data_IF_175601586084
#
_entry.id   IF_175601586084
#
_cell.length_a   1.000
_cell.length_b   1.000
_cell.length_c   1.000
_cell.angle_alpha   90.00
_cell.angle_beta   90.00
_cell.angle_gamma   90.00
#
_symmetry.space_group_name_H-M   'P 1'
#
loop_
_entity.id
_entity.type
_entity.pdbx_description
1 polymer ?
#
# COMPACT_ATOMS: atom_id res chain seq x y z
N UNK A 1 -19.68 3.46 7.40
CA UNK A 1 -19.12 4.82 6.50
C UNK A 1 -20.01 5.50 5.33
N UNK A 2 -19.79 4.65 4.64
CA UNK A 2 -20.54 5.00 3.22
C UNK A 2 -22.11 5.10 2.86
N UNK A 3 -22.93 4.38 3.93
CA UNK A 3 -24.31 4.46 4.00
C UNK A 3 -24.42 5.78 4.82
N UNK A 4 -23.45 6.23 5.90
CA UNK A 4 -23.56 6.81 6.74
C UNK A 4 -23.30 8.81 6.04
N UNK A 5 -22.20 8.52 5.01
CA UNK A 5 -22.45 9.88 4.12
C UNK A 5 -22.92 10.41 3.23
N UNK A 6 -23.50 8.90 2.37
CA UNK A 6 -24.52 9.46 1.58
C UNK A 6 -25.82 9.72 2.23
N UNK A 7 -26.38 9.38 3.84
CA UNK A 7 -27.84 10.03 4.29
C UNK A 7 -27.30 11.12 4.69
N UNK A 8 -25.74 11.65 5.52
CA UNK A 8 -25.68 12.80 5.65
C UNK A 8 -25.44 13.77 4.85
N UNK A 9 -25.54 13.84 3.45
CA UNK A 9 -25.79 14.75 2.64
C UNK A 9 -26.93 14.38 1.58
N UNK A 10 -27.80 14.03 1.79
CA UNK A 10 -29.11 13.62 0.97
C UNK A 10 -29.31 13.13 -0.22
N UNK A 11 -28.05 12.65 -0.02
CA UNK A 11 -27.32 11.73 -1.53
C UNK A 11 -28.35 10.13 -1.45
N UNK A 12 -28.88 9.73 -2.55
CA UNK A 12 -29.38 8.61 -2.70
C UNK A 12 -28.24 7.63 -2.68
N UNK A 13 -28.30 6.97 -1.80
CA UNK A 13 -27.59 5.18 -2.01
C UNK A 13 -28.10 4.30 -3.07
N UNK A 14 -27.33 4.76 -4.51
CA UNK A 14 -27.51 3.62 -5.51
C UNK A 14 -26.01 2.73 -6.18
N UNK A 15 -26.30 2.00 -6.43
CA UNK A 15 -24.83 1.09 -7.54
C UNK A 15 -24.40 2.26 -8.08
N UNK A 16 -25.27 2.95 -9.34
CA UNK A 16 -25.08 3.65 -9.70
C UNK A 16 -23.53 4.69 -8.69
N UNK A 17 -24.32 5.45 -8.54
CA UNK A 17 -23.44 6.53 -7.44
C UNK A 17 -22.03 5.84 -6.94
N UNK A 18 -22.09 4.81 -6.28
CA UNK A 18 -21.21 3.83 -6.35
C UNK A 18 -19.79 4.03 -7.20
N UNK A 19 -20.44 3.71 -8.28
CA UNK A 19 -19.82 3.19 -9.14
C UNK A 19 -18.78 4.64 -10.00
N UNK A 20 -19.95 5.63 -9.64
CA UNK A 20 -19.35 6.95 -10.20
C UNK A 20 -17.89 7.70 -9.13
N UNK A 21 -18.04 7.35 -7.88
CA UNK A 21 -17.61 7.35 -7.17
C UNK A 21 -16.24 7.00 -6.86
N UNK A 22 -16.13 5.43 -7.53
CA UNK A 22 -15.36 4.79 -7.59
C UNK A 22 -14.23 5.23 -8.73
N UNK A 23 -14.80 5.03 -9.78
CA UNK A 23 -14.17 5.99 -11.05
C UNK A 23 -13.64 7.01 -10.50
N UNK A 24 -14.20 8.46 -9.95
CA UNK A 24 -13.95 9.54 -9.62
C UNK A 24 -12.35 9.57 -8.74
N UNK A 25 -12.35 8.26 -7.70
CA UNK A 25 -11.16 7.86 -7.21
C UNK A 25 -10.12 6.97 -7.85
N UNK A 26 -10.12 6.45 -9.33
CA UNK A 26 -9.99 5.86 -10.19
C UNK A 26 -9.50 4.77 -9.35
N UNK A 27 -10.88 3.94 -8.97
CA UNK A 27 -10.72 2.39 -8.25
C UNK A 27 -11.87 1.96 -9.61
N UNK A 28 -11.56 1.18 -10.55
CA UNK A 28 -12.49 0.42 -11.34
C UNK A 28 -12.77 -0.45 -10.99
N UNK A 29 -13.11 -1.04 -9.91
CA UNK A 29 -13.57 -2.22 -9.03
C UNK A 29 -14.17 -2.07 -7.78
N UNK A 30 -15.27 -2.09 -8.15
CA UNK A 30 -16.65 -1.88 -6.86
C UNK A 30 -15.98 -1.86 -5.78
N UNK A 31 -15.87 -3.33 -5.20
CA UNK A 31 -15.38 -4.10 -3.74
C UNK A 31 -14.09 -3.15 -3.43
N UNK A 32 -13.06 -3.08 -4.57
CA UNK A 32 -11.92 -2.46 -3.96
C UNK A 32 -12.06 -1.02 -3.49
N UNK A 33 -13.03 -0.20 -4.21
CA UNK A 33 -13.87 1.01 -3.36
C UNK A 33 -14.48 0.95 -2.45
N UNK A 34 -15.02 -0.03 -2.55
CA UNK A 34 -15.72 -0.36 -1.16
C UNK A 34 -14.94 -0.63 0.03
N UNK A 35 -13.95 -1.30 -0.09
CA UNK A 35 -12.96 -2.10 0.86
C UNK A 35 -12.01 -0.78 1.46
N UNK A 36 -11.83 0.10 0.06
CA UNK A 36 -10.82 1.61 0.94
C UNK A 36 -11.76 2.13 1.77
N UNK A 37 -12.90 2.28 1.38
CA UNK A 37 -13.87 3.43 2.27
C UNK A 37 -14.07 2.54 3.63
N UNK A 38 -14.00 1.09 3.66
CA UNK A 38 -14.15 0.70 4.95
C UNK A 38 -12.90 0.76 5.56
N UNK A 39 -11.80 0.56 4.75
CA UNK A 39 -10.12 0.48 5.34
C UNK A 39 -9.45 2.22 5.89
N UNK A 40 -10.73 3.01 5.35
CA UNK A 40 -10.10 4.50 5.57
C UNK A 40 -8.94 4.52 4.66
N UNK A 41 -8.60 4.05 3.79
CA UNK A 41 -7.69 4.33 2.37
C UNK A 41 -8.08 5.50 1.20
N UNK A 42 -9.27 5.14 1.37
CA UNK A 42 -10.18 6.58 0.90
C UNK A 42 -10.83 7.07 1.43
N UNK A 43 -10.71 8.36 1.76
CA UNK A 43 -11.28 9.39 2.91
C UNK A 43 -12.28 10.40 1.80
N UNK A 44 -13.95 10.26 2.01
CA UNK A 44 -14.89 11.03 1.05
C UNK A 44 -14.92 12.06 1.73
N UNK A 45 -15.45 12.85 0.92
CA UNK A 45 -15.46 14.57 1.28
C UNK A 45 -16.08 15.58 0.76
N UNK A 46 -16.03 16.62 0.57
CA UNK A 46 -16.60 17.81 -0.41
C UNK A 46 -16.88 17.51 -1.40
N UNK A 47 -15.93 17.40 -1.86
CA UNK A 47 -15.63 16.76 -3.64
C UNK A 47 -16.06 15.69 -4.22
N UNK A 48 -16.78 14.76 -3.46
CA UNK A 48 -17.49 13.50 -3.78
C UNK A 48 -18.84 13.95 -3.23
N UNK A 49 -19.07 14.82 -2.81
CA UNK A 49 -20.29 15.50 -2.87
C UNK A 49 -20.62 16.18 -4.19
N UNK A 50 -19.92 17.22 -4.44
CA UNK A 50 -20.08 18.30 -6.09
C UNK A 50 -19.81 17.17 -7.10
N UNK A 51 -19.13 15.83 -7.02
CA UNK A 51 -19.21 14.89 -7.68
C UNK A 51 -20.42 14.27 -7.94
N UNK A 52 -21.13 13.86 -7.25
CA UNK A 52 -22.67 13.30 -7.12
C UNK A 52 -23.57 13.89 -7.44
N UNK A 53 -23.82 15.11 -6.71
CA UNK A 53 -24.30 16.36 -7.26
C UNK A 53 -24.42 16.97 -8.30
N UNK A 54 -23.58 17.09 -9.19
CA UNK A 54 -23.36 17.72 -10.31
C UNK A 54 -23.28 19.24 -9.87
N UNK A 55 -22.92 19.86 -8.72
CA UNK A 55 -22.50 20.84 -8.48
C UNK A 55 -20.84 21.59 -8.45
N UNK A 56 -20.53 21.17 -9.79
CA UNK A 56 -19.60 22.39 -10.30
C UNK A 56 -19.80 23.63 -10.04
N UNK A 57 -18.78 23.94 -9.02
CA UNK A 57 -19.23 25.95 -8.89
C UNK A 57 -18.27 26.34 -10.32
N UNK A 58 -19.23 26.81 -10.84
CA UNK A 58 -18.70 27.42 -12.16
C UNK A 58 -17.98 29.06 -11.48
N UNK A 59 -16.93 28.68 -11.28
CA UNK A 59 -15.85 30.11 -11.14
C UNK A 59 -16.42 30.92 -12.17
N UNK A 60 -17.49 31.48 -12.01
CA UNK A 60 -17.69 32.89 -12.52
C UNK A 60 -16.46 33.63 -12.54
N UNK A 61 -15.47 33.55 -13.04
CA UNK A 61 -14.47 34.96 -12.57
C UNK A 61 -15.18 36.27 -14.10
N UNK A 62 -15.77 37.16 -13.53
CA UNK A 62 -15.70 38.34 -13.80
C UNK A 62 -14.79 39.05 -13.49
N UNK A 63 -14.06 39.51 -14.63
CA UNK A 63 -13.42 41.01 -15.06
C UNK A 63 -12.71 40.99 -14.00
N UNK A 64 -10.97 40.93 -14.75
CA UNK A 64 -10.09 41.73 -14.87
C UNK A 64 -9.14 41.64 -16.22
N UNK A 65 -9.58 42.42 -17.09
CA UNK A 65 -8.77 42.79 -18.24
C UNK A 65 -8.58 44.29 -17.98
N UNK A 66 -7.58 44.06 -17.90
CA UNK A 66 -6.13 45.10 -18.58
C UNK A 66 -4.75 44.71 -17.53
N UNK A 67 -3.54 44.77 -18.71
CA UNK A 67 -2.12 44.69 -18.38
C UNK A 67 -1.56 43.47 -18.40
N UNK A 68 -1.22 43.02 -20.02
CA UNK A 68 -0.16 42.20 -20.16
C UNK A 68 0.72 42.73 -21.18
N UNK A 69 2.14 43.04 -21.13
CA UNK A 69 2.90 43.15 -22.28
C UNK A 69 3.48 42.00 -22.43
N UNK A 70 2.81 42.00 -23.77
CA UNK A 70 3.49 40.68 -24.37
C UNK A 70 5.13 40.12 -24.60
N UNK A 71 4.92 38.81 -23.86
CA UNK A 71 6.58 38.28 -24.17
C UNK A 71 6.80 36.43 -24.66
N UNK A 72 6.91 36.48 -25.99
CA UNK A 72 7.05 35.27 -26.90
C UNK A 72 7.39 33.76 -26.44
N UNK A 73 6.94 32.76 -26.57
CA UNK A 73 6.77 31.50 -26.97
C UNK A 73 7.74 30.89 -25.74
N UNK A 74 7.41 29.73 -25.32
CA UNK A 74 8.11 28.86 -25.01
C UNK A 74 7.68 27.57 -24.46
N UNK A 75 7.00 26.54 -25.08
CA UNK A 75 7.05 25.25 -25.04
C UNK A 75 6.21 24.92 -23.30
N UNK A 76 4.69 24.01 -24.08
CA UNK A 76 4.40 23.34 -23.02
C UNK A 76 5.21 22.36 -22.14
N UNK A 77 4.96 22.87 -21.24
CA UNK A 77 4.79 21.89 -19.42
C UNK A 77 3.66 21.79 -19.45
N UNK A 78 3.38 20.68 -19.44
CA UNK A 78 2.12 19.57 -18.47
C UNK A 78 2.52 19.90 -17.49
N UNK A 79 1.51 20.35 -16.61
CA UNK A 79 1.54 20.49 -15.05
C UNK A 79 0.67 18.93 -14.85
N UNK A 80 1.25 18.34 -14.34
CA UNK A 80 0.81 16.77 -13.86
C UNK A 80 0.85 17.67 -12.47
N UNK A 81 -0.33 17.07 -11.87
CA UNK A 81 -0.40 17.51 -10.56
C UNK A 81 0.43 16.46 -9.35
N UNK A 82 1.22 17.13 -8.74
CA UNK A 82 1.80 16.17 -7.89
C UNK A 82 1.42 15.99 -6.25
N UNK A 83 0.41 14.96 -6.46
CA UNK A 83 -0.03 14.30 -5.22
C UNK A 83 1.52 13.72 -4.65
N UNK A 84 2.18 14.63 -3.26
CA UNK A 84 3.55 14.74 -2.87
C UNK A 84 3.64 12.83 -2.11
N UNK A 85 3.79 12.41 -2.90
CA UNK A 85 4.51 10.81 -2.52
C UNK A 85 6.17 11.32 -2.47
N UNK A 86 6.52 10.82 -1.07
CA UNK A 86 8.08 11.30 -0.45
C UNK A 86 8.62 10.30 -1.52
N UNK A 87 8.47 10.09 -2.57
CA UNK A 87 9.29 8.64 -3.13
C UNK A 87 10.13 9.06 -3.83
N UNK A 88 11.68 8.21 -3.62
CA UNK A 88 12.61 8.61 -4.33
C UNK A 88 12.60 8.94 -5.99
N UNK A 89 12.82 9.38 -6.36
CA UNK A 89 13.10 9.80 -8.08
C UNK A 89 14.53 9.26 -8.22
N UNK A 90 15.28 8.24 -9.13
CA UNK A 90 16.58 7.94 -9.03
C UNK A 90 16.77 8.89 -10.24
N UNK A 91 17.76 9.57 -9.92
CA UNK A 91 18.80 9.94 -10.84
C UNK A 91 19.96 9.15 -11.38
N UNK A 92 20.12 9.72 -12.71
CA UNK A 92 20.90 9.07 -13.50
C UNK A 92 22.48 8.65 -13.18
N UNK A 93 22.47 9.63 -12.19
CA UNK A 93 23.64 9.34 -11.32
C UNK A 93 23.98 7.91 -10.26
N UNK A 94 22.71 7.59 -9.49
CA UNK A 94 22.47 6.67 -8.94
C UNK A 94 23.40 5.67 -8.87
N UNK A 95 24.71 5.30 -8.21
CA UNK A 95 25.66 4.40 -8.62
C UNK A 95 25.22 2.86 -8.13
N UNK A 96 24.63 2.26 -9.50
CA UNK A 96 23.77 1.08 -9.19
C UNK A 96 24.92 -0.12 -8.95
N UNK A 97 26.33 -0.32 -8.57
CA UNK A 97 27.14 -1.36 -7.98
C UNK A 97 27.17 -1.14 -6.59
N UNK A 98 26.85 -0.26 -6.20
CA UNK A 98 26.17 0.27 -4.42
C UNK A 98 25.17 -0.17 -3.88
N UNK A 99 24.97 -1.19 -2.95
CA UNK A 99 23.73 -1.48 -2.34
C UNK A 99 22.78 -0.24 -1.96
N UNK A 100 21.77 0.03 -2.14
CA UNK A 100 20.78 1.00 -0.91
C UNK A 100 20.89 0.58 -0.07
N UNK A 101 20.79 1.34 1.41
CA UNK A 101 20.61 0.88 3.03
C UNK A 101 18.84 1.66 2.99
N UNK A 102 18.41 0.69 3.54
CA UNK A 102 16.70 1.13 4.14
C UNK A 102 16.88 0.93 5.28
N UNK A 103 17.12 2.39 5.74
CA UNK A 103 16.95 3.01 7.36
C UNK A 103 15.82 3.52 7.63
N UNK A 104 14.95 3.93 9.06
CA UNK A 104 14.09 4.65 9.46
C UNK A 104 13.83 6.08 9.02
N UNK A 105 14.82 6.19 8.74
CA UNK A 105 14.61 7.81 8.11
C UNK A 105 14.18 7.77 6.74
N UNK A 106 14.70 6.77 5.95
CA UNK A 106 14.17 6.99 4.20
C UNK A 106 13.30 5.71 3.80
N UNK A 107 12.91 4.65 4.99
CA UNK A 107 12.00 3.64 4.58
C UNK A 107 10.69 4.61 3.54
N UNK A 108 10.13 5.75 3.81
CA UNK A 108 8.61 6.60 2.85
C UNK A 108 9.46 6.76 1.61
N UNK A 109 10.67 6.57 1.22
CA UNK A 109 11.04 6.97 -0.20
C UNK A 109 11.03 6.06 -0.58
N UNK A 110 10.82 4.25 -0.56
CA UNK A 110 11.04 3.09 -0.90
C UNK A 110 9.17 2.61 -1.33
N UNK A 111 8.71 2.12 -2.27
CA UNK A 111 7.72 1.19 -2.26
C UNK A 111 7.86 -0.01 -2.09
N UNK A 112 7.68 -0.78 -1.23
CA UNK A 112 7.16 -2.05 -0.63
C UNK A 112 6.51 -2.74 -1.19
N UNK A 113 6.23 -3.92 -2.18
CA UNK A 113 5.41 -4.46 -2.83
C UNK A 113 4.75 -5.73 -1.94
N UNK A 114 3.84 -5.46 -2.52
CA UNK A 114 2.72 -6.19 -1.73
C UNK A 114 2.83 -8.05 -2.47
N UNK A 115 3.14 -8.26 -3.07
CA UNK A 115 3.51 -9.29 -3.80
C UNK A 115 4.21 -10.15 -2.48
N UNK A 116 5.05 -9.69 -2.35
CA UNK A 116 5.88 -10.16 -1.21
C UNK A 116 6.21 -9.63 0.16
N UNK A 117 5.33 -8.60 0.58
CA UNK A 117 5.18 -7.70 1.86
C UNK A 117 7.14 -8.13 2.45
N UNK A 118 7.72 -7.48 2.32
CA UNK A 118 9.45 -7.69 2.64
C UNK A 118 9.61 -6.77 3.75
N UNK A 119 10.00 -7.65 4.60
CA UNK A 119 9.98 -6.95 5.63
C UNK A 119 11.78 -7.18 6.48
N UNK A 120 12.31 -5.44 7.91
CA UNK A 120 13.15 -5.98 8.20
C UNK A 120 14.13 -7.52 8.27
N UNK A 121 15.07 -7.90 7.76
CA UNK A 121 15.66 -9.37 7.94
C UNK A 121 15.79 -9.87 6.85
N UNK A 122 14.84 -9.69 5.96
CA UNK A 122 14.50 -10.20 4.63
C UNK A 122 15.46 -10.06 3.75
N UNK A 123 16.32 -10.97 2.67
CA UNK A 123 16.98 -11.04 2.01
C UNK A 123 16.21 -9.92 0.89
N UNK A 124 16.71 -8.71 0.37
CA UNK A 124 16.09 -7.89 -0.60
C UNK A 124 16.59 -7.33 -1.40
N UNK A 125 16.03 -7.27 -2.66
CA UNK A 125 16.54 -6.01 -3.80
C UNK A 125 15.46 -4.94 -4.13
N UNK A 126 16.18 -4.21 -5.04
CA UNK A 126 15.35 -2.64 -5.31
C UNK A 126 15.24 -3.08 -7.40
N UNK A 127 13.98 -2.79 -7.52
CA UNK A 127 13.78 -2.61 -8.79
C UNK A 127 13.34 -1.51 -8.93
N UNK A 128 13.84 -0.49 -10.08
CA UNK A 128 14.10 0.61 -10.99
C UNK A 128 12.88 0.21 -11.55
N UNK A 129 11.37 1.29 -10.92
CA UNK A 129 10.20 1.30 -12.24
C UNK A 129 10.25 2.13 -13.32
N UNK A 130 9.36 2.32 -14.08
CA UNK A 130 9.09 3.43 -15.17
C UNK A 130 9.50 5.03 -14.97
N UNK A 131 8.59 4.89 -13.77
CA UNK A 131 8.63 5.85 -13.18
C UNK A 131 9.66 6.65 -12.12
N UNK A 132 10.93 5.94 -12.31
CA UNK A 132 12.28 5.91 -11.63
C UNK A 132 11.84 5.82 -10.38
N UNK A 133 11.03 5.29 -9.80
CA UNK A 133 10.96 4.87 -8.33
C UNK A 133 11.09 3.41 -8.18
N UNK A 134 11.94 3.22 -6.50
CA UNK A 134 12.91 1.93 -6.41
C UNK A 134 11.23 1.36 -5.28
N UNK A 135 10.69 0.28 -6.31
CA UNK A 135 10.25 -0.82 -5.56
C UNK A 135 10.98 -2.09 -4.77
N UNK A 136 10.38 -2.24 -3.65
CA UNK A 136 11.22 -3.21 -2.88
C UNK A 136 10.75 -4.85 -2.70
N UNK A 137 11.43 -5.56 -2.87
CA UNK A 137 11.06 -6.81 -3.27
C UNK A 137 12.01 -8.02 -2.23
N UNK A 138 11.66 -9.06 -1.68
CA UNK A 138 12.10 -10.12 -1.06
C UNK A 138 12.60 -10.51 -2.78
N UNK A 139 14.10 -10.76 -2.08
CA UNK A 139 14.91 -11.70 -3.62
C UNK A 139 14.19 -12.85 -3.96
N UNK A 140 13.93 -13.84 -3.00
CA UNK A 140 13.31 -15.19 -3.20
C UNK A 140 11.55 -14.62 -3.72
N UNK A 141 10.86 -13.78 -3.95
CA UNK A 141 9.80 -13.75 -5.08
C UNK A 141 9.24 -13.87 -6.55
N UNK A 142 8.75 -14.83 -6.80
CA UNK A 142 8.94 -14.67 -8.19
C UNK A 142 8.28 -13.71 -8.84
N UNK A 143 8.14 -12.69 -8.78
CA UNK A 143 8.14 -11.25 -9.51
C UNK A 143 9.43 -10.58 -9.36
N UNK A 144 9.86 -10.44 -8.35
CA UNK A 144 11.47 -10.34 -8.56
C UNK A 144 12.38 -11.17 -9.25
N UNK A 145 12.17 -12.47 -9.34
CA UNK A 145 13.05 -13.41 -10.81
C UNK A 145 12.51 -13.25 -11.49
N UNK A 146 11.42 -13.10 -12.21
CA UNK A 146 10.77 -12.20 -13.47
C UNK A 146 11.09 -10.94 -13.83
N UNK A 147 11.10 -9.68 -12.70
CA UNK A 147 12.14 -8.86 -12.81
C UNK A 147 13.64 -9.14 -13.63
N UNK A 148 14.13 -9.55 -12.32
CA UNK A 148 15.69 -9.91 -12.71
C UNK A 148 16.26 -10.67 -14.13
N UNK A 149 15.32 -11.19 -14.63
CA UNK A 149 15.41 -11.73 -16.03
C UNK A 149 14.87 -10.91 -16.88
N UNK A 150 13.86 -10.36 -16.73
CA UNK A 150 14.10 -9.45 -17.90
C UNK A 150 14.26 -8.11 -18.46
N UNK A 151 14.69 -7.64 -17.21
CA UNK A 151 15.03 -6.31 -16.83
C UNK A 151 16.42 -6.29 -15.61
N UNK A 152 17.56 -6.76 -15.68
CA UNK A 152 18.69 -6.33 -14.95
C UNK A 152 19.70 -5.89 -14.78
N UNK A 153 19.69 -4.59 -15.37
CA UNK A 153 20.13 -3.48 -15.61
C UNK A 153 18.70 -2.42 -14.87
N UNK A 154 17.78 -2.96 -14.28
CA UNK A 154 16.86 -2.07 -13.29
C UNK A 154 16.96 -2.55 -12.17
N UNK A 155 17.78 -3.80 -11.62
CA UNK A 155 17.54 -4.01 -10.33
C UNK A 155 19.10 -3.59 -9.50
N UNK A 156 18.53 -3.25 -8.46
CA UNK A 156 19.63 -2.56 -6.80
C UNK A 156 19.88 -3.99 -6.22
N UNK A 157 21.07 -3.72 -5.78
CA UNK A 157 21.50 -4.09 -4.29
C UNK A 157 20.87 -3.53 -3.29
N UNK A 158 19.95 -4.12 -2.71
CA UNK A 158 19.31 -3.34 -1.67
C UNK A 158 19.67 -4.63 0.13
N UNK A 159 19.78 -3.39 1.27
CA UNK A 159 19.78 -3.76 2.41
C UNK A 159 19.61 -3.07 3.77
N UNK A 160 18.61 -4.15 4.88
CA UNK A 160 18.29 -3.30 6.06
C UNK A 160 19.23 -2.47 6.74
N UNK A 161 18.76 -1.26 7.30
CA UNK A 161 19.86 -0.96 8.26
C UNK A 161 19.01 -0.14 9.14
N UNK A 162 17.98 -1.23 9.58
CA UNK A 162 16.57 -0.63 10.57
C UNK A 162 17.03 -0.65 11.93
N UNK A 163 16.30 0.07 12.69
CA UNK A 163 16.15 -0.40 14.40
C UNK A 163 15.21 -0.62 14.79
N UNK A 164 14.72 -1.44 15.70
CA UNK A 164 13.10 -2.22 16.16
C UNK A 164 12.38 -1.33 16.49
N UNK A 165 12.26 -0.18 15.41
CA UNK A 165 11.02 1.07 16.10
C UNK A 165 10.03 1.15 15.68
N UNK A 166 9.91 0.13 14.16
CA UNK A 166 8.51 0.13 13.21
C UNK A 166 8.22 -0.96 13.15
N UNK A 167 6.91 -0.73 13.03
CA UNK A 167 6.06 -1.96 12.55
C UNK A 167 5.67 -2.53 10.79
N UNK A 168 5.64 -3.87 10.56
CA UNK A 168 5.59 -4.48 9.51
C UNK A 168 4.36 -4.94 9.57
N UNK A 169 3.63 -5.35 8.60
CA UNK A 169 2.60 -6.46 8.15
C UNK A 169 3.39 -7.85 7.84
N UNK A 170 3.19 -8.70 8.67
CA UNK A 170 3.62 -10.39 8.11
C UNK A 170 2.60 -11.04 8.03
N UNK A 171 2.63 -12.34 6.83
CA UNK A 171 1.76 -13.27 7.37
C UNK A 171 1.92 -14.58 7.53
N UNK A 172 1.51 -14.93 8.88
CA UNK A 172 1.97 -16.62 9.18
C UNK A 172 0.82 -17.28 8.63
N UNK A 173 1.02 -18.58 7.82
CA UNK A 173 -0.40 -19.58 7.53
C UNK A 173 0.40 -20.80 8.44
N UNK A 174 -0.74 -21.29 9.29
CA UNK A 174 -0.93 -22.23 10.19
C UNK A 174 -1.59 -23.65 9.38
N UNK A 175 -1.48 -25.02 9.39
CA UNK A 175 -2.04 -26.03 8.88
C UNK A 175 -1.86 -26.90 9.66
N UNK A 176 -2.79 -28.04 10.28
CA UNK A 176 -2.42 -29.12 11.04
C UNK A 176 -4.22 -29.63 11.12
N UNK A 177 -4.09 -30.63 12.19
CA UNK A 177 -5.34 -31.43 12.47
C UNK A 177 -6.14 -30.49 12.87
N UNK A 178 -7.50 -30.35 12.93
CA UNK A 178 -8.42 -29.59 13.52
C UNK A 178 -9.12 -30.10 15.20
N UNK A 179 -9.05 -29.48 16.15
CA UNK A 179 -9.16 -29.71 17.57
C UNK A 179 -9.28 -28.72 18.39
N UNK A 180 -10.56 -29.12 19.35
CA UNK A 180 -11.14 -27.93 20.42
C UNK A 180 -10.20 -27.40 21.03
N UNK A 181 -9.64 -25.79 20.90
CA UNK A 181 -9.24 -25.04 21.64
C UNK A 181 -7.87 -24.78 20.69
N UNK A 182 -7.35 -25.30 19.21
CA UNK A 182 -6.51 -24.92 18.78
C UNK A 182 -6.40 -24.00 18.02
N UNK A 183 -7.44 -23.10 17.72
CA UNK A 183 -7.24 -21.16 17.76
C UNK A 183 -6.98 -20.50 18.97
N UNK A 184 -7.27 -21.33 20.22
CA UNK A 184 -6.80 -20.34 21.50
C UNK A 184 -5.30 -20.45 22.04
N UNK A 185 -5.07 -21.76 21.69
CA UNK A 185 -3.33 -22.02 22.15
C UNK A 185 -2.52 -21.17 20.63
N UNK A 186 -2.72 -21.42 19.67
CA UNK A 186 -2.52 -20.75 18.46
C UNK A 186 -2.68 -18.81 18.82
N UNK A 187 -3.61 -18.26 19.09
CA UNK A 187 -3.34 -17.03 19.84
C UNK A 187 -2.91 -16.67 20.74
N UNK A 188 -3.27 -17.42 21.79
CA UNK A 188 -2.36 -17.22 23.45
C UNK A 188 -0.62 -17.60 22.94
N UNK A 189 -0.10 -18.01 22.01
CA UNK A 189 1.07 -17.96 21.59
C UNK A 189 1.53 -16.54 20.94
N UNK A 190 1.31 -16.73 20.20
CA UNK A 190 1.16 -15.37 19.07
C UNK A 190 0.76 -13.61 19.84
N UNK A 191 -0.19 -13.89 20.84
CA UNK A 191 -0.06 -12.77 21.45
C UNK A 191 0.21 -12.59 22.64
N UNK A 192 0.07 -13.75 23.71
CA UNK A 192 0.43 -13.33 24.76
C UNK A 192 1.83 -13.61 25.39
N UNK A 193 2.48 -14.67 24.52
CA UNK A 193 3.70 -15.51 24.78
C UNK A 193 4.73 -14.61 24.01
N UNK A 194 4.76 -14.09 22.45
CA UNK A 194 5.43 -13.59 21.79
C UNK A 194 5.47 -11.68 22.16
N UNK A 195 3.90 -11.57 22.56
CA UNK A 195 3.61 -10.10 22.74
C UNK A 195 3.12 -9.19 21.15
N UNK A 196 3.16 -10.30 20.17
CA UNK A 196 2.73 -9.71 18.94
C UNK A 196 1.70 -9.62 18.58
N UNK A 197 0.70 -8.40 18.29
CA UNK A 197 -0.56 -7.82 17.99
C UNK A 197 -0.91 -8.70 16.36
N UNK A 198 -2.42 -9.37 16.48
CA UNK A 198 -3.14 -9.80 15.26
C UNK A 198 -4.08 -9.27 15.06
N UNK A 199 -3.77 -8.49 13.91
CA UNK A 199 -4.31 -7.58 13.04
C UNK A 199 -5.80 -8.27 11.86
N UNK A 200 -5.35 -9.50 11.43
CA UNK A 200 -6.39 -9.96 10.65
C UNK A 200 -6.35 -11.30 11.22
N UNK A 201 -7.44 -12.46 11.34
CA UNK A 201 -7.54 -13.88 11.15
C UNK A 201 -8.32 -14.35 10.19
N UNK A 202 -8.06 -15.56 9.20
CA UNK A 202 -9.19 -16.37 8.74
C UNK A 202 -8.19 -17.50 8.89
N UNK A 203 -9.63 -18.34 8.98
CA UNK A 203 -9.67 -19.94 9.53
C UNK A 203 -10.80 -20.72 8.70
N UNK A 204 -10.17 -21.59 7.94
CA UNK A 204 -11.05 -22.53 7.39
C UNK A 204 -10.68 -24.00 8.09
N UNK A 205 -11.45 -24.69 8.13
CA UNK A 205 -11.37 -26.12 8.81
C UNK A 205 -12.24 -27.22 7.93
N UNK A 206 -11.90 -27.57 7.17
CA UNK A 206 -12.09 -28.97 5.87
C UNK A 206 -11.69 -30.46 6.40
N UNK A 207 -12.45 -31.44 6.56
CA UNK A 207 -12.22 -32.60 6.41
C UNK A 207 -11.08 -32.61 7.46
N UNK A 208 -11.31 -31.94 8.88
CA UNK A 208 -10.43 -32.28 10.05
C UNK A 208 -9.11 -31.34 10.34
N UNK A 209 -9.25 -30.84 9.07
CA UNK A 209 -8.21 -29.73 8.66
C UNK A 209 -7.83 -28.76 9.14
N UNK A 210 -7.50 -27.88 9.96
CA UNK A 210 -6.77 -26.46 10.17
C UNK A 210 -6.40 -25.82 9.24
N UNK A 211 -6.89 -24.50 8.63
CA UNK A 211 -6.05 -23.68 7.91
C UNK A 211 -6.31 -22.77 8.44
N UNK A 212 -5.41 -22.11 9.32
CA UNK A 212 -5.63 -20.55 9.64
C UNK A 212 -4.32 -19.51 9.25
N UNK A 213 -4.70 -18.38 8.60
CA UNK A 213 -4.15 -17.40 7.77
C UNK A 213 -4.54 -16.10 9.09
N UNK A 214 -2.94 -15.87 9.41
CA UNK A 214 -2.99 -15.02 11.03
C UNK A 214 -2.19 -13.98 10.01
N UNK A 215 -2.46 -12.63 10.06
CA UNK A 215 -2.15 -11.03 9.48
C UNK A 215 -1.54 -10.47 10.75
N UNK A 216 0.14 -10.41 11.51
CA UNK A 216 0.24 -10.02 12.53
C UNK A 216 0.98 -9.10 12.13
N UNK A 217 1.54 -7.88 13.57
CA UNK A 217 2.59 -7.05 13.67
C UNK A 217 4.03 -7.30 13.96
N UNK A 218 4.80 -7.40 13.05
CA UNK A 218 6.27 -7.44 13.87
C UNK A 218 7.19 -6.32 13.32
N UNK A 219 8.18 -6.47 14.46
CA UNK A 219 9.12 -5.42 13.75
C UNK A 219 10.33 -5.64 12.42
N UNK A 220 11.10 -7.05 12.95
CA UNK A 220 11.53 -8.06 11.74
C UNK A 220 11.39 -9.76 11.57
N UNK A 221 12.16 -10.11 10.73
CA UNK A 221 12.01 -11.44 10.80
C UNK A 221 12.34 -12.30 11.72
N UNK A 222 12.71 -12.29 12.48
CA UNK A 222 13.29 -12.34 14.03
C UNK A 222 12.44 -13.20 15.05
N UNK A 223 11.12 -12.12 14.50
CA UNK A 223 10.14 -11.79 15.52
C UNK A 223 9.16 -13.09 14.98
N UNK A 224 8.93 -13.31 13.37
CA UNK A 224 8.19 -14.25 12.65
C UNK A 224 9.15 -15.66 13.31
N UNK A 225 10.17 -15.54 12.89
CA UNK A 225 11.29 -16.59 13.34
C UNK A 225 10.80 -17.66 14.54
N UNK A 226 11.21 -16.74 15.61
CA UNK A 226 10.52 -17.19 16.78
C UNK A 226 9.35 -17.55 17.16
N UNK A 227 8.59 -16.99 16.44
CA UNK A 227 7.08 -17.61 16.53
C UNK A 227 6.50 -18.93 15.53
N UNK A 228 7.45 -18.75 14.61
CA UNK A 228 7.16 -20.65 13.80
C UNK A 228 7.83 -21.71 15.00
N UNK A 229 9.31 -21.00 15.82
CA UNK A 229 10.16 -21.99 16.30
C UNK A 229 9.50 -22.59 17.83
N UNK A 230 7.96 -22.07 18.29
CA UNK A 230 7.13 -21.94 19.64
C UNK A 230 6.08 -22.75 19.01
#
# INVERSE_FOLDING_TARGET
QLRSFFTVNDIEYTTTAIDQLAAFHNVPIREDFLRGVGEKTIILGEKDIDELTGRRKETTGKGWRKFVPFFKTGKNKKTEEQGSSNLMVVDDKLNRKKPIFITDSNISQYKFMHCCHPIPGDDVLGFIDNKKQIEIHNRACPVAARLKSSFGNRILDAKWEMNKTLFFDATVQIKGIDRIGLLNEVTNVISRQMNVNIHTVNITCDDDIFDGKFEIRVHDREDVRLLIDN
#
